data_IF_369516996254
#
_entry.id   IF_369516996254
#
_cell.length_a   1.000
_cell.length_b   1.000
_cell.length_c   1.000
_cell.angle_alpha   90.00
_cell.angle_beta   90.00
_cell.angle_gamma   90.00
#
_symmetry.space_group_name_H-M   'P 1'
#
loop_
_entity.id
_entity.type
_entity.pdbx_description
1 polymer ?
#
# COMPACT_ATOMS: atom_id res chain seq x y z
N UNK A 1 19.48 11.94 5.75
CA UNK A 1 19.73 10.95 4.31
C UNK A 1 19.01 9.58 4.24
N UNK A 2 18.88 9.01 5.70
CA UNK A 2 17.94 7.70 5.91
C UNK A 2 16.39 7.83 5.19
N UNK A 3 15.72 8.81 5.35
CA UNK A 3 14.03 9.22 5.09
C UNK A 3 14.44 9.06 3.68
N UNK A 4 15.42 9.68 2.74
CA UNK A 4 15.31 9.43 1.01
C UNK A 4 15.51 8.28 0.80
N UNK A 5 16.17 7.40 1.21
CA UNK A 5 16.61 5.64 0.82
C UNK A 5 15.28 5.10 1.36
N UNK A 6 14.60 5.36 2.46
CA UNK A 6 13.24 4.87 3.00
C UNK A 6 12.32 5.17 2.10
N UNK A 7 12.17 5.86 1.26
CA UNK A 7 10.55 6.51 0.69
C UNK A 7 11.46 5.89 -0.81
N UNK A 8 12.52 5.64 -0.75
CA UNK A 8 13.04 5.45 -2.46
C UNK A 8 12.33 3.80 -2.38
N UNK A 9 13.17 2.91 -0.97
CA UNK A 9 12.70 1.81 -1.38
C UNK A 9 10.87 1.57 -1.02
N UNK A 10 10.17 2.33 -0.20
CA UNK A 10 8.78 2.21 -0.15
C UNK A 10 7.84 2.31 -2.11
N UNK A 11 8.93 3.26 -2.63
CA UNK A 11 8.41 3.32 -4.34
C UNK A 11 8.81 1.93 -4.48
N UNK A 12 10.21 1.42 -4.77
CA UNK A 12 10.25 0.44 -5.58
C UNK A 12 9.36 -0.47 -4.73
N UNK A 13 9.27 -0.82 -3.32
CA UNK A 13 8.43 -2.19 -2.91
C UNK A 13 7.04 -1.85 -3.71
N UNK A 14 6.60 -0.46 -3.70
CA UNK A 14 5.15 -0.41 -4.60
C UNK A 14 5.12 -0.91 -5.91
N UNK A 15 6.28 -0.55 -6.74
CA UNK A 15 6.50 -0.64 -8.53
C UNK A 15 6.55 -2.16 -8.18
N UNK A 16 7.43 -2.96 -7.52
CA UNK A 16 7.37 -4.29 -7.35
C UNK A 16 6.41 -4.78 -7.01
N UNK A 17 5.91 -5.03 -6.17
CA UNK A 17 4.94 -5.26 -5.40
C UNK A 17 3.54 -5.27 -6.49
N UNK A 18 3.33 -4.25 -7.37
CA UNK A 18 2.33 -3.94 -8.34
C UNK A 18 2.45 -4.66 -9.37
N UNK A 19 3.49 -4.98 -9.81
CA UNK A 19 4.19 -5.28 -11.04
C UNK A 19 3.75 -6.95 -10.72
N UNK A 20 4.56 -7.33 -9.61
CA UNK A 20 4.34 -8.56 -9.43
C UNK A 20 2.69 -9.18 -9.34
N UNK A 21 1.75 -8.88 -8.69
CA UNK A 21 0.58 -9.17 -8.44
C UNK A 21 -0.11 -9.36 -7.17
N UNK A 22 1.39 -9.71 -6.18
CA UNK A 22 1.03 -10.47 -4.81
C UNK A 22 0.94 -9.04 -3.55
N UNK A 23 0.86 -7.70 -4.18
CA UNK A 23 0.36 -6.48 -3.32
C UNK A 23 1.71 -5.99 -3.11
N UNK A 24 2.10 -4.78 -2.66
CA UNK A 24 3.35 -3.56 -2.19
C UNK A 24 3.46 -4.34 -0.73
N UNK A 25 2.45 -4.48 0.04
CA UNK A 25 2.91 -4.51 1.52
C UNK A 25 3.22 -5.76 1.84
N UNK A 26 3.78 -6.65 0.63
CA UNK A 26 4.84 -8.28 1.13
C UNK A 26 6.44 -7.61 1.28
N UNK A 27 6.38 -6.08 0.51
CA UNK A 27 7.62 -5.40 0.49
C UNK A 27 7.69 -4.96 1.45
N UNK A 28 6.97 -3.70 1.60
CA UNK A 28 6.96 -2.92 2.75
C UNK A 28 6.36 -2.96 4.04
N UNK A 29 6.41 -4.17 4.76
CA UNK A 29 6.38 -4.54 6.17
C UNK A 29 7.74 -4.87 5.92
N UNK A 30 8.52 -5.87 5.57
CA UNK A 30 10.13 -6.21 6.39
C UNK A 30 10.75 -4.66 5.91
N UNK A 31 10.53 -4.06 4.83
CA UNK A 31 11.43 -2.38 5.01
C UNK A 31 10.86 -1.51 5.66
N UNK A 32 9.67 -1.74 6.43
CA UNK A 32 9.44 -0.63 7.43
C UNK A 32 10.04 -1.12 8.72
N UNK A 33 9.80 -2.43 9.21
CA UNK A 33 10.47 -3.10 10.50
C UNK A 33 11.65 -2.89 10.62
N UNK A 34 12.11 -2.65 9.27
CA UNK A 34 14.21 -2.49 9.53
C UNK A 34 14.18 -1.24 9.50
N UNK A 35 13.47 -0.28 9.65
CA UNK A 35 13.88 1.27 9.96
C UNK A 35 12.69 2.16 10.97
N UNK A 36 11.89 1.34 11.12
CA UNK A 36 10.68 1.71 12.68
C UNK A 36 10.52 0.48 13.80
N UNK A 37 10.03 0.17 14.82
CA UNK A 37 9.39 -0.43 15.58
C UNK A 37 8.31 -0.86 15.09
N UNK A 38 7.87 -2.67 15.65
CA UNK A 38 7.56 -3.01 14.77
C UNK A 38 6.10 -2.81 15.11
N UNK A 39 5.08 -1.83 15.94
CA UNK A 39 4.32 -1.14 16.14
C UNK A 39 3.77 -0.07 15.29
N UNK A 40 4.82 0.94 14.69
CA UNK A 40 4.84 2.09 13.83
C UNK A 40 5.06 1.41 12.69
N UNK A 41 6.06 0.39 11.98
CA UNK A 41 5.73 -0.67 11.30
C UNK A 41 4.75 -1.10 10.71
N UNK A 42 4.37 -1.94 11.38
CA UNK A 42 2.38 -2.16 11.16
C UNK A 42 1.40 -1.04 10.84
N UNK A 43 1.81 -0.25 11.61
CA UNK A 43 0.87 0.88 10.92
C UNK A 43 1.11 1.29 10.01
N UNK A 44 2.29 1.46 9.55
CA UNK A 44 2.63 2.46 8.10
C UNK A 44 2.15 1.31 7.24
N UNK A 45 2.29 -0.11 7.47
CA UNK A 45 2.00 -1.29 6.53
C UNK A 45 0.66 -1.12 6.03
N UNK A 46 -0.10 -0.94 7.21
CA UNK A 46 -1.89 -1.09 7.10
C UNK A 46 -1.97 0.16 6.38
N UNK A 47 -1.54 1.85 6.29
CA UNK A 47 -1.76 3.05 5.91
C UNK A 47 -1.30 2.82 4.57
N UNK A 48 -0.19 2.61 3.76
CA UNK A 48 0.58 2.09 2.60
C UNK A 48 -0.12 1.33 2.01
N UNK A 49 -0.63 0.38 2.34
CA UNK A 49 -1.58 -0.82 1.56
C UNK A 49 -3.05 -0.33 1.26
N UNK A 50 -3.68 0.84 1.68
CA UNK A 50 -5.02 1.37 1.53
C UNK A 50 -4.47 2.92 0.72
N UNK A 51 -3.28 3.65 0.87
CA UNK A 51 -3.33 4.60 -0.09
C UNK A 51 -2.93 3.89 -1.40
N UNK A 52 -2.14 2.78 -0.80
CA UNK A 52 -1.30 2.33 -2.74
C UNK A 52 -2.21 2.13 -3.39
N UNK A 53 -3.55 1.33 -3.12
CA UNK A 53 -4.58 0.58 -3.78
C UNK A 53 -5.36 1.68 -4.07
N UNK A 54 -5.49 2.45 -3.29
CA UNK A 54 -6.36 4.37 -3.92
C UNK A 54 -5.50 4.83 -5.70
N UNK A 55 -4.37 4.41 -5.19
CA UNK A 55 -3.34 5.05 -6.20
C UNK A 55 -3.46 4.38 -7.26
N UNK A 56 -3.14 3.07 -6.98
CA UNK A 56 -3.50 1.93 -8.39
C UNK A 56 -4.97 1.89 -9.21
N UNK A 57 -5.91 2.13 -8.12
CA UNK A 57 -7.48 2.64 -8.73
C UNK A 57 -7.38 3.56 -9.88
N UNK A 58 -6.53 4.86 -9.35
CA UNK A 58 -7.06 5.64 -9.52
C UNK A 58 -5.81 5.91 -11.14
N UNK A 59 -4.63 5.24 -11.28
CA UNK A 59 -3.46 5.22 -11.98
C UNK A 59 -4.46 3.97 -13.04
N UNK A 60 -4.85 3.08 -12.42
CA UNK A 60 -4.89 1.74 -13.79
C UNK A 60 -6.74 1.91 -13.48
N UNK A 61 -7.62 2.74 -14.36
CA UNK A 61 -8.51 2.82 -14.42
C UNK A 61 -9.91 1.83 -15.34
N UNK A 62 -9.14 1.32 -15.50
CA UNK A 62 -9.53 -0.32 -16.24
C UNK A 62 -9.72 -1.46 -15.25
N UNK A 63 -11.53 -1.79 -15.23
CA UNK A 63 -12.36 -2.83 -14.20
C UNK A 63 -12.57 -1.98 -13.13
N UNK A 64 -12.78 -0.51 -13.17
CA UNK A 64 -12.73 0.18 -11.82
C UNK A 64 -14.84 0.28 -12.25
N UNK A 65 -15.81 -0.67 -11.21
CA UNK A 65 -16.87 -0.94 -10.68
C UNK A 65 -17.08 0.30 -9.45
N UNK A 66 -18.10 1.59 -9.39
CA UNK A 66 -18.18 2.33 -8.62
C UNK A 66 -19.17 1.75 -7.54
N UNK A 67 -20.22 0.14 -8.34
CA UNK A 67 -21.01 0.05 -7.48
C UNK A 67 -19.82 -0.90 -6.04
N UNK A 68 -19.36 -1.56 -6.94
CA UNK A 68 -18.43 -2.49 -5.97
C UNK A 68 -17.42 -1.80 -5.13
N UNK A 69 -16.90 -0.55 -5.35
CA UNK A 69 -16.08 0.11 -4.46
C UNK A 69 -16.96 1.14 -3.88
N UNK A 70 -18.13 1.02 -4.02
CA UNK A 70 -18.80 1.60 -2.63
C UNK A 70 -19.66 0.23 -1.74
N UNK A 71 -19.78 -0.46 -1.98
CA UNK A 71 -20.23 -1.45 -1.30
C UNK A 71 -19.54 -2.31 -0.65
N UNK A 72 -18.05 -2.38 -0.99
CA UNK A 72 -16.73 -3.03 -0.62
C UNK A 72 -15.94 -1.84 0.46
N UNK A 73 -15.67 -1.14 -0.15
CA UNK A 73 -14.98 0.08 0.18
C UNK A 73 -15.17 0.75 1.37
N UNK A 74 -16.32 0.93 1.32
CA UNK A 74 -17.57 1.66 2.87
C UNK A 74 -17.18 0.87 3.49
N UNK A 75 -17.64 -0.57 3.79
CA UNK A 75 -17.47 -1.38 4.66
C UNK A 75 -16.22 -1.65 5.11
N UNK A 76 -15.48 -1.38 4.47
CA UNK A 76 -13.73 -2.20 4.71
C UNK A 76 -13.35 -0.60 5.79
N UNK A 77 -13.69 0.77 5.63
CA UNK A 77 -13.19 1.99 6.38
C UNK A 77 -14.09 1.64 7.45
N UNK A 78 -15.41 1.48 7.05
CA UNK A 78 -15.98 1.59 8.60
C UNK A 78 -16.56 0.76 9.54
N UNK A 79 -16.66 -0.62 8.85
CA UNK A 79 -17.06 -1.69 9.63
C UNK A 79 -15.97 -2.41 10.41
#
# INVERSE_FOLDING_TARGET
MELVAFAVLLLVAEVLGTLGGFGSSMLVMPIAASFLPFEEALGLTAFFHVLSNGAKMLLFRQGFDRRLVLRMGIPAVIG
#
